data_IF_405175025330
#
_entry.id   IF_405175025330
#
_cell.length_a   1.000
_cell.length_b   1.000
_cell.length_c   1.000
_cell.angle_alpha   90.00
_cell.angle_beta   90.00
_cell.angle_gamma   90.00
#
_symmetry.space_group_name_H-M   'P 1'
#
loop_
_entity.id
_entity.type
_entity.pdbx_description
1 polymer ?
#
# COMPACT_ATOMS: atom_id res chain seq x y z
N UNK A 1 6.21 4.99 -10.57
CA UNK A 1 5.11 4.89 -10.89
C UNK A 1 4.04 6.04 -9.72
N UNK A 2 3.62 7.04 -10.25
CA UNK A 2 3.26 7.98 -9.32
C UNK A 2 1.65 7.34 -9.34
N UNK A 3 1.67 7.26 -8.01
CA UNK A 3 0.31 6.52 -7.64
C UNK A 3 -1.01 7.38 -7.86
N UNK A 4 -1.82 6.80 -8.86
CA UNK A 4 -3.47 7.51 -8.96
C UNK A 4 -3.85 8.56 -7.88
N UNK A 5 -3.56 8.51 -6.75
CA UNK A 5 -3.92 9.30 -5.21
C UNK A 5 -3.11 10.76 -5.34
N UNK A 6 -1.45 10.46 -5.87
CA UNK A 6 -0.45 11.80 -5.61
C UNK A 6 -0.99 12.43 -6.60
N UNK A 7 -1.50 12.32 -7.92
CA UNK A 7 -1.76 13.11 -9.43
C UNK A 7 -3.12 14.19 -9.10
N UNK A 8 -3.97 13.78 -7.91
CA UNK A 8 -5.24 14.54 -7.83
C UNK A 8 -5.08 15.07 -6.63
N UNK A 9 -4.11 15.18 -5.70
CA UNK A 9 -3.88 15.64 -4.27
C UNK A 9 -3.73 17.27 -4.67
N UNK A 10 -4.21 18.13 -4.15
CA UNK A 10 -3.67 19.08 -3.95
C UNK A 10 -2.34 19.62 -2.91
N UNK A 11 -1.42 20.25 -3.78
CA UNK A 11 0.25 20.15 -3.39
C UNK A 11 0.23 20.62 -1.33
N UNK A 12 -0.58 21.33 -1.12
CA UNK A 12 -0.46 20.88 0.49
C UNK A 12 -0.83 20.11 1.42
N UNK A 13 -1.44 18.75 0.89
CA UNK A 13 -2.04 17.71 1.18
C UNK A 13 -1.11 16.85 0.73
N UNK A 14 0.18 16.60 0.08
CA UNK A 14 1.22 16.15 -0.53
C UNK A 14 2.25 16.19 0.45
N UNK A 15 2.33 17.31 1.43
CA UNK A 15 3.07 17.72 2.33
C UNK A 15 2.59 17.72 3.61
N UNK A 16 1.80 17.24 4.03
CA UNK A 16 1.14 17.51 4.86
C UNK A 16 0.91 15.73 5.38
N UNK A 17 1.97 15.33 6.54
CA UNK A 17 2.15 13.72 7.02
C UNK A 17 0.53 13.68 7.97
N UNK A 18 -0.51 13.92 8.49
CA UNK A 18 -1.68 13.35 8.28
C UNK A 18 -2.80 13.38 7.61
N UNK A 19 -2.24 14.14 6.67
CA UNK A 19 -3.59 13.70 4.99
C UNK A 19 -3.00 12.66 4.17
N UNK A 20 -3.88 11.74 4.71
CA UNK A 20 -4.21 10.85 3.34
C UNK A 20 -5.15 10.65 2.59
N UNK A 21 -4.96 10.05 1.45
CA UNK A 21 -6.51 9.20 0.37
C UNK A 21 -6.93 8.29 0.78
N UNK A 22 -8.29 8.28 1.21
CA UNK A 22 -9.09 6.86 0.74
C UNK A 22 -9.54 6.85 -0.31
N UNK A 23 -9.94 5.28 -0.86
CA UNK A 23 -11.23 5.25 -2.17
C UNK A 23 -11.64 4.03 -1.73
N UNK A 24 -12.49 4.02 -2.21
CA UNK A 24 -13.66 3.03 -2.12
C UNK A 24 -12.70 1.55 -2.63
N UNK A 25 -13.61 0.52 -2.40
CA UNK A 25 -13.31 -0.80 -2.51
C UNK A 25 -14.04 -1.36 -3.88
N UNK A 26 -14.79 -0.95 -4.33
CA UNK A 26 -15.02 -1.18 -5.58
C UNK A 26 -14.01 -0.76 -6.91
N UNK A 27 -13.30 0.64 -6.49
CA UNK A 27 -12.04 0.69 -7.02
C UNK A 27 -10.71 0.56 -7.26
N UNK A 28 -10.78 -0.08 -6.03
CA UNK A 28 -9.58 -0.90 -5.43
C UNK A 28 -9.57 -0.08 -3.94
N UNK A 29 -9.54 -0.58 -2.39
CA UNK A 29 -9.66 -0.02 -1.46
C UNK A 29 -8.33 0.86 -0.91
N UNK A 30 -8.53 2.32 -0.43
CA UNK A 30 -6.90 2.58 0.66
C UNK A 30 -8.25 2.81 1.29
N UNK A 31 -7.78 2.59 2.68
CA UNK A 31 -8.69 3.01 3.85
C UNK A 31 -7.57 3.36 5.10
N UNK A 32 -8.30 4.04 5.97
CA UNK A 32 -6.85 4.27 7.24
C UNK A 32 -7.94 4.36 8.29
N UNK A 33 -7.73 3.77 9.37
CA UNK A 33 -8.42 3.79 10.87
C UNK A 33 -7.51 4.14 11.38
N UNK A 34 -8.18 5.20 12.14
CA UNK A 34 -7.45 6.27 13.18
C UNK A 34 -8.38 6.49 14.18
N UNK A 35 -7.51 6.52 15.71
CA UNK A 35 -8.57 7.33 16.53
C UNK A 35 -9.27 8.95 16.27
N UNK A 36 -8.41 9.48 15.64
CA UNK A 36 -9.50 10.80 15.18
C UNK A 36 -9.43 10.86 13.92
N UNK A 37 -9.84 10.82 12.77
CA UNK A 37 -10.11 10.97 11.80
C UNK A 37 -11.33 12.25 11.37
N UNK A 38 -10.90 13.03 10.29
CA UNK A 38 -11.72 14.05 9.47
C UNK A 38 -11.67 13.98 8.44
N UNK A 39 -12.33 13.97 7.09
CA UNK A 39 -12.96 14.12 6.26
C UNK A 39 -12.64 15.67 5.57
N UNK A 40 -11.82 16.18 4.64
CA UNK A 40 -11.15 17.22 4.72
C UNK A 40 -11.85 17.24 3.35
N UNK A 41 -11.52 17.00 2.39
CA UNK A 41 -12.39 16.80 0.60
C UNK A 41 -12.63 15.59 0.10
N UNK A 42 -13.20 15.42 -0.90
CA UNK A 42 -13.60 14.34 -2.19
C UNK A 42 -13.36 14.93 -2.75
N UNK A 43 -12.52 14.39 -3.93
CA UNK A 43 -12.24 15.03 -5.71
C UNK A 43 -12.29 13.60 -6.40
N UNK A 44 -12.97 13.77 -7.37
CA UNK A 44 -13.28 12.56 -7.86
C UNK A 44 -13.64 10.95 -7.12
N UNK A 45 -12.68 10.23 -7.59
CA UNK A 45 -12.55 8.92 -6.66
C UNK A 45 -12.16 8.69 -5.15
N UNK A 46 -11.65 9.98 -4.61
CA UNK A 46 -10.63 9.72 -3.86
C UNK A 46 -11.12 11.33 -2.54
N UNK A 47 -11.29 10.36 -1.47
CA UNK A 47 -11.45 11.17 0.04
C UNK A 47 -10.00 11.69 0.16
N UNK A 48 -9.53 12.64 0.58
CA UNK A 48 -9.12 13.20 1.35
C UNK A 48 -9.80 12.90 3.04
N UNK A 49 -8.68 12.67 3.93
CA UNK A 49 -9.02 12.75 5.35
C UNK A 49 -7.86 13.18 5.80
N UNK A 50 -8.05 14.12 6.93
CA UNK A 50 -7.06 14.21 8.01
C UNK A 50 -7.20 13.09 9.25
N UNK A 51 -6.40 12.31 9.61
CA UNK A 51 -5.94 11.24 10.43
C UNK A 51 -5.02 11.16 11.34
N UNK A 52 -5.24 11.52 12.67
CA UNK A 52 -4.39 11.09 13.93
C UNK A 52 -4.57 9.96 14.68
N UNK A 53 -3.32 9.67 15.35
CA UNK A 53 -3.61 8.20 15.72
C UNK A 53 -3.67 6.92 14.79
N UNK A 54 -3.07 7.11 13.63
CA UNK A 54 -3.42 6.24 12.98
C UNK A 54 -3.36 4.79 13.51
N UNK A 55 -4.12 4.03 13.74
CA UNK A 55 -4.39 2.08 14.32
C UNK A 55 -4.11 1.23 12.50
N UNK A 56 -4.63 1.77 11.95
CA UNK A 56 -4.45 0.50 10.60
C UNK A 56 -4.36 1.13 9.48
N UNK A 57 -3.58 0.49 8.00
CA UNK A 57 -3.91 1.32 6.61
C UNK A 57 -4.40 -0.02 5.74
N UNK A 58 -5.57 0.08 4.81
CA UNK A 58 -5.66 -1.03 4.19
C UNK A 58 -5.52 -0.72 2.84
N UNK A 59 -4.64 -1.70 2.52
CA UNK A 59 -4.63 -1.12 0.45
C UNK A 59 -4.48 -2.51 -0.42
N UNK A 60 -6.10 -2.46 -1.28
CA UNK A 60 -6.25 -3.19 -2.69
C UNK A 60 -5.86 -2.45 -3.51
N UNK A 61 -5.26 -3.21 -4.62
CA UNK A 61 -4.81 -2.31 -5.89
C UNK A 61 -6.42 -2.91 -6.57
N UNK A 62 -6.66 -1.71 -7.74
CA UNK A 62 -7.41 -2.15 -8.30
C UNK A 62 -8.38 -3.20 -9.14
N UNK A 63 -6.25 -4.04 -9.41
CA UNK A 63 -6.61 -5.24 -10.40
C UNK A 63 -6.58 -6.62 -9.41
N UNK A 64 -6.90 -6.09 -7.76
CA UNK A 64 -6.82 -7.13 -6.65
C UNK A 64 -5.07 -8.21 -6.84
N UNK A 65 -4.53 -7.40 -7.73
CA UNK A 65 -3.14 -8.42 -7.35
C UNK A 65 -2.17 -7.80 -6.57
N UNK A 66 -2.61 -6.93 -5.84
CA UNK A 66 -1.95 -6.92 -4.10
C UNK A 66 -3.18 -6.31 -3.34
N UNK A 67 -3.25 -6.88 -1.73
CA UNK A 67 -4.06 -6.54 -0.41
C UNK A 67 -2.91 -6.32 0.12
N UNK A 68 -3.04 -5.61 0.98
CA UNK A 68 -1.80 -5.12 1.51
C UNK A 68 -2.33 -4.62 3.01
N UNK A 69 -2.34 -4.90 4.37
CA UNK A 69 -2.66 -4.22 5.82
C UNK A 69 -1.88 -4.06 6.42
N UNK A 70 -1.67 -2.54 7.02
CA UNK A 70 -1.03 -2.41 8.34
C UNK A 70 -1.45 -1.94 9.39
N UNK A 71 -0.49 -2.85 10.46
CA UNK A 71 -1.76 -2.58 11.97
C UNK A 71 -0.62 -2.07 13.00
N UNK A 72 -1.05 -0.90 13.78
CA UNK A 72 -0.17 -0.29 14.74
C UNK A 72 -0.23 -1.89 15.72
N UNK A 73 1.14 -1.79 16.36
CA UNK A 73 1.84 -2.27 17.49
C UNK A 73 2.12 -1.57 18.46
N UNK A 74 2.94 -0.51 18.35
CA UNK A 74 3.08 0.15 19.81
C UNK A 74 3.45 1.52 19.03
N UNK A 75 3.26 2.61 19.69
CA UNK A 75 3.35 4.26 19.01
C UNK A 75 3.59 4.36 17.63
N UNK A 76 4.46 4.35 16.75
CA UNK A 76 4.50 4.60 15.26
C UNK A 76 4.84 3.26 15.44
N UNK A 77 5.75 2.71 15.53
CA UNK A 77 5.31 0.84 15.05
C UNK A 77 4.04 0.07 14.55
N UNK A 78 4.45 -0.53 13.24
CA UNK A 78 3.59 -1.66 13.22
C UNK A 78 3.99 -2.66 11.97
N UNK A 79 2.89 -3.38 11.53
CA UNK A 79 3.09 -4.95 11.19
C UNK A 79 2.43 -4.39 9.99
N UNK A 80 3.11 -4.52 8.42
CA UNK A 80 2.53 -4.63 7.31
C UNK A 80 2.68 -6.02 6.98
N UNK A 81 1.07 -6.67 6.93
CA UNK A 81 1.51 -8.34 5.95
C UNK A 81 0.10 -7.93 5.02
N UNK A 82 0.28 -8.87 3.84
CA UNK A 82 -0.67 -9.47 2.84
C UNK A 82 -0.06 -9.73 1.77
N UNK A 83 -0.66 -9.63 0.49
CA UNK A 83 -0.20 -10.13 -0.83
C UNK A 83 0.28 -8.65 -1.47
N UNK A 84 1.34 -8.73 -2.24
CA UNK A 84 2.20 -7.81 -3.43
C UNK A 84 2.33 -8.33 -4.31
N UNK A 85 2.17 -7.54 -5.39
CA UNK A 85 2.83 -7.64 -6.85
C UNK A 85 4.02 -7.41 -6.82
N UNK A 86 4.94 -7.80 -7.36
CA UNK A 86 6.96 -7.10 -7.79
C UNK A 86 6.54 -5.48 -7.95
N UNK A 87 5.75 -4.84 -8.85
CA UNK A 87 5.42 -3.55 -8.53
C UNK A 87 5.28 -2.66 -7.38
N UNK A 88 4.41 -3.39 -6.80
CA UNK A 88 4.00 -2.52 -5.27
C UNK A 88 5.38 -2.76 -4.27
N UNK A 89 6.07 -3.93 -4.34
CA UNK A 89 7.15 -3.80 -3.93
C UNK A 89 8.19 -3.34 -4.18
N UNK A 90 8.57 -3.02 -5.64
CA UNK A 90 9.34 -1.85 -6.13
C UNK A 90 8.89 -0.51 -5.63
N UNK A 91 7.69 -0.24 -5.49
CA UNK A 91 7.26 1.26 -5.26
C UNK A 91 7.51 1.29 -3.20
N UNK A 92 7.54 0.64 -2.60
CA UNK A 92 7.46 0.35 -1.25
C UNK A 92 9.33 0.31 -0.92
N UNK A 93 9.55 -0.55 -1.33
CA UNK A 93 11.03 0.20 -1.46
C UNK A 93 11.80 1.23 -1.84
N UNK A 94 11.34 2.10 -2.76
CA UNK A 94 11.27 3.45 -3.09
C UNK A 94 11.31 4.59 -2.54
N UNK A 95 10.12 3.43 -1.46
CA UNK A 95 9.34 4.94 -0.44
C UNK A 95 10.31 4.24 0.82
N UNK A 96 11.42 3.69 0.50
CA UNK A 96 11.86 3.25 2.13
C UNK A 96 11.25 2.46 2.88
N UNK A 97 9.91 1.82 2.45
CA UNK A 97 9.22 0.72 3.59
C UNK A 97 9.98 -0.26 3.60
N UNK A 98 10.81 -0.90 2.76
CA UNK A 98 11.55 -2.23 2.84
C UNK A 98 12.47 -1.52 2.21
N UNK A 99 13.63 -2.42 2.77
CA UNK A 99 14.94 -2.55 1.87
C UNK A 99 14.85 -3.09 1.03
N UNK A 100 15.58 -2.67 -0.43
CA UNK A 100 15.73 -2.98 -1.70
C UNK A 100 16.68 -4.27 -1.43
N UNK A 101 17.42 -4.74 -0.84
CA UNK A 101 17.83 -6.31 -0.68
C UNK A 101 17.11 -7.29 -0.18
N UNK A 102 15.90 -6.92 0.63
CA UNK A 102 14.51 -7.50 0.96
C UNK A 102 14.10 -7.99 -0.33
N UNK A 103 13.31 -7.18 -0.88
CA UNK A 103 12.60 -6.76 -1.89
C UNK A 103 13.46 -7.95 -3.67
N UNK A 104 14.68 -7.55 -3.12
CA UNK A 104 15.09 -8.78 -4.31
C UNK A 104 15.23 -10.23 -3.60
N UNK A 105 15.53 -10.23 -2.35
CA UNK A 105 15.66 -11.63 -2.02
C UNK A 105 14.21 -12.33 -2.17
N UNK A 106 12.62 -11.44 -2.08
CA UNK A 106 11.84 -11.90 -2.11
C UNK A 106 11.61 -12.52 -3.77
N UNK A 107 11.87 -11.44 -4.05
CA UNK A 107 11.69 -11.65 -6.08
C UNK A 107 12.39 -12.91 -6.57
N UNK A 108 13.66 -13.05 -6.17
CA UNK A 108 14.58 -14.11 -6.17
C UNK A 108 13.74 -15.56 -5.66
N UNK A 109 13.19 -15.56 -4.75
CA UNK A 109 12.54 -16.88 -4.03
C UNK A 109 11.39 -17.04 -4.74
N UNK A 110 10.77 -16.37 -5.67
CA UNK A 110 9.25 -16.50 -6.16
C UNK A 110 9.72 -17.03 -7.22
N UNK A 111 10.66 -16.56 -8.45
CA UNK A 111 11.04 -16.85 -9.87
C UNK A 111 11.32 -18.68 -9.42
N UNK A 112 12.30 -18.77 -8.18
CA UNK A 112 12.47 -20.40 -7.96
C UNK A 112 11.30 -20.92 -7.78
N UNK A 113 10.47 -20.78 -6.89
CA UNK A 113 9.34 -21.48 -6.74
C UNK A 113 8.14 -21.58 -7.74
N UNK A 114 8.38 -20.33 -9.33
CA UNK A 114 7.64 -20.54 -10.03
C UNK A 114 8.39 -21.47 -10.98
N UNK A 115 9.73 -21.63 -11.13
CA UNK A 115 10.77 -22.79 -11.97
C UNK A 115 10.10 -23.99 -11.30
N UNK A 116 10.12 -23.68 -10.41
CA UNK A 116 9.81 -25.54 -9.93
C UNK A 116 8.89 -25.91 -10.00
N UNK A 117 7.97 -25.18 -9.82
CA UNK A 117 6.59 -25.55 -10.05
C UNK A 117 5.90 -26.07 -11.85
N UNK A 118 6.60 -25.66 -12.57
CA UNK A 118 6.48 -25.66 -14.45
C UNK A 118 7.23 -27.00 -14.18
N UNK A 119 8.76 -27.10 -13.53
CA UNK A 119 8.94 -28.23 -13.81
C UNK A 119 8.45 -29.67 -13.17
N UNK A 120 7.32 -29.52 -12.11
CA UNK A 120 6.55 -30.36 -11.69
C UNK A 120 5.31 -30.81 -12.55
N UNK A 121 4.85 -29.67 -13.58
CA UNK A 121 4.04 -29.93 -14.17
C UNK A 121 4.47 -30.62 -15.43
N UNK A 122 5.63 -30.67 -16.44
CA UNK A 122 6.27 -31.02 -17.34
C UNK A 122 7.06 -32.26 -17.24
N UNK A 123 7.30 -32.47 -16.22
CA UNK A 123 7.72 -34.03 -15.94
C UNK A 123 6.99 -35.04 -15.32
#
# INVERSE_FOLDING_TARGET
MISTCSSYAPRSYLEDFEVFPERDEKLGAVYVEAADKVTLKKIRDITFVNARDVLGIIYTSKSGNTSMKWRQIRRYNGKASGEASLNTLVNLAEAGVITQEWAENYARKKAQEQTSNIKKIIG
#
